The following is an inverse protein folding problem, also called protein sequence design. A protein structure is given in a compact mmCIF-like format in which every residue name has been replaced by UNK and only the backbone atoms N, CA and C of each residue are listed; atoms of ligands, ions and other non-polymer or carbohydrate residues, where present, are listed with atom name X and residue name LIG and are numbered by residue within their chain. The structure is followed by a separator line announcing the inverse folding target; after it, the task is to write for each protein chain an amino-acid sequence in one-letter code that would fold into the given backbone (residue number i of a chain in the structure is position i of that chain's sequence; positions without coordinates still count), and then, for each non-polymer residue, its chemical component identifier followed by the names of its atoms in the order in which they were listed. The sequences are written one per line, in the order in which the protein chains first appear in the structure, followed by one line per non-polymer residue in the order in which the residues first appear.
data_IF_218224451482
#
_entry.id   IF_218224451482
#
_cell.length_a   1.000
_cell.length_b   1.000
_cell.length_c   1.000
_cell.angle_alpha   90.00
_cell.angle_beta   90.00
_cell.angle_gamma   90.00
#
_symmetry.space_group_name_H-M   'P 1'
#
loop_
_entity.id
_entity.type
_entity.pdbx_description
1 polymer ?
#
# COMPACT_ATOMS: atom_id res chain seq x y z
N UNK A 1 1.90 -12.82 5.60
CA UNK A 1 1.55 -12.84 3.90
C UNK A 1 1.71 -13.85 3.30
N UNK A 2 0.77 -14.45 2.80
CA UNK A 2 1.29 -15.47 2.20
C UNK A 2 1.17 -15.35 1.00
N UNK A 3 2.10 -15.43 0.39
CA UNK A 3 2.58 -15.04 -1.09
C UNK A 3 2.11 -16.66 -1.97
N UNK A 4 1.20 -16.13 -2.59
CA UNK A 4 0.25 -17.33 -3.59
C UNK A 4 1.03 -16.78 -4.96
N UNK A 5 2.10 -17.98 -4.92
CA UNK A 5 2.00 -18.42 -6.83
C UNK A 5 1.21 -17.84 -7.18
N UNK A 6 1.19 -17.13 -8.01
CA UNK A 6 -0.02 -16.24 -9.14
C UNK A 6 0.15 -17.64 -10.17
N UNK A 7 -0.25 -18.96 -10.24
CA UNK A 7 -0.18 -19.59 -11.48
C UNK A 7 -1.43 -19.10 -12.35
N UNK A 8 -1.36 -18.63 -12.90
CA UNK A 8 -2.16 -18.76 -14.21
C UNK A 8 -1.99 -17.63 -15.66
N UNK A 9 -1.67 -16.13 -15.08
CA UNK A 9 -1.95 -15.19 -15.87
C UNK A 9 -0.91 -14.41 -16.70
N UNK A 10 0.57 -14.35 -16.39
CA UNK A 10 1.35 -13.53 -16.95
C UNK A 10 2.01 -14.62 -17.88
N UNK A 11 1.59 -15.65 -18.38
CA UNK A 11 2.21 -16.26 -19.14
C UNK A 11 1.03 -15.78 -20.82
N UNK A 12 0.04 -15.57 -21.23
CA UNK A 12 -0.69 -15.15 -22.59
C UNK A 12 -0.48 -13.60 -22.47
N UNK A 13 -0.04 -12.59 -21.67
CA UNK A 13 0.31 -11.49 -22.14
C UNK A 13 1.59 -11.35 -23.23
N UNK A 14 2.24 -11.99 -23.43
CA UNK A 14 3.07 -12.02 -24.72
C UNK A 14 2.39 -11.63 -26.14
N UNK A 15 1.21 -12.29 -26.30
CA UNK A 15 0.44 -11.36 -27.57
C UNK A 15 0.73 -10.15 -27.59
N UNK A 16 1.13 -9.06 -27.13
CA UNK A 16 1.25 -7.41 -27.18
C UNK A 16 2.12 -6.94 -28.20
N UNK A 17 3.27 -8.42 -28.64
CA UNK A 17 4.44 -8.01 -29.42
C UNK A 17 3.98 -7.88 -30.91
N UNK A 18 3.66 -6.40 -30.86
CA UNK A 18 4.14 -5.79 -32.44
C UNK A 18 2.60 -4.55 -32.60
N UNK A 19 3.01 -3.10 -32.16
CA UNK A 19 2.03 -2.18 -32.40
C UNK A 19 2.13 -1.76 -33.72
N UNK A 20 1.17 -2.43 -34.68
CA UNK A 20 0.86 -2.24 -35.86
C UNK A 20 -0.11 -2.95 -36.35
N UNK A 21 -1.94 -2.58 -36.10
CA UNK A 21 -2.70 -2.81 -36.63
C UNK A 21 -3.21 -1.47 -37.57
N UNK A 22 -3.19 -1.35 -38.81
CA UNK A 22 -4.08 -0.30 -39.66
C UNK A 22 -5.34 -1.15 -40.17
N UNK A 23 -6.56 -0.61 -40.05
CA UNK A 23 -7.16 -1.02 -41.32
C UNK A 23 -7.88 0.21 -41.91
N UNK A 24 -7.44 0.10 -43.56
CA UNK A 24 -8.13 0.58 -44.39
C UNK A 24 -9.39 0.19 -44.73
N UNK A 25 -10.72 0.42 -44.89
CA UNK A 25 -11.75 0.00 -45.57
C UNK A 25 -11.66 0.83 -46.91
N UNK A 26 -12.43 0.08 -48.45
CA UNK A 26 -12.74 0.78 -49.47
C UNK A 26 -13.96 0.83 -49.28
N UNK A 27 -14.22 2.55 -50.01
CA UNK A 27 -15.66 2.93 -49.92
C UNK A 27 -16.13 2.56 -51.30
N UNK A 28 -17.55 2.10 -50.91
CA UNK A 28 -18.17 1.16 -52.32
C UNK A 28 -17.84 2.07 -54.07
N UNK A 29 -18.10 3.24 -53.57
CA UNK A 29 -17.94 4.27 -54.64
C UNK A 29 -16.30 4.70 -55.59
N UNK A 30 -15.28 4.18 -54.66
CA UNK A 30 -13.89 4.88 -54.79
C UNK A 30 -13.10 3.63 -54.66
N UNK A 31 -12.04 2.56 -55.58
CA UNK A 31 -11.55 1.59 -55.27
C UNK A 31 -10.06 1.79 -55.27
N UNK A 32 -9.75 2.92 -54.33
CA UNK A 32 -8.48 2.88 -53.98
C UNK A 32 -7.56 2.50 -53.62
N UNK A 33 -8.25 1.20 -52.97
CA UNK A 33 -6.99 0.27 -52.77
C UNK A 33 -6.63 -1.08 -53.33
N UNK A 34 -5.80 -0.73 -54.29
CA UNK A 34 -5.26 -2.25 -55.04
C UNK A 34 -4.27 -2.67 -54.87
N UNK A 35 -4.04 -3.88 -55.41
CA UNK A 35 -2.71 -4.66 -54.81
C UNK A 35 -1.33 -3.98 -55.15
N UNK A 36 -1.54 -3.03 -56.00
CA UNK A 36 -0.56 -2.28 -56.34
C UNK A 36 -0.12 -0.89 -55.34
N UNK A 37 -1.34 -0.65 -54.45
CA UNK A 37 -1.38 0.54 -53.54
C UNK A 37 -1.91 -0.21 -52.75
N UNK A 38 -1.67 -0.94 -51.60
CA UNK A 38 -2.76 -1.64 -50.39
C UNK A 38 -3.24 -0.79 -49.51
N UNK A 39 -2.48 0.46 -49.04
CA UNK A 39 -3.10 1.22 -48.49
C UNK A 39 -2.97 2.83 -48.79
N UNK A 40 -3.97 3.30 -48.03
CA UNK A 40 -4.40 5.14 -48.83
C UNK A 40 -3.83 5.64 -48.05
N UNK A 41 -2.80 6.92 -49.24
CA UNK A 41 -2.15 8.13 -48.34
C UNK A 41 -0.65 7.85 -48.76
N UNK A 42 -0.42 6.72 -48.92
CA UNK A 42 1.40 6.75 -48.77
C UNK A 42 2.20 7.65 -49.89
N UNK A 43 2.18 8.80 -49.65
CA UNK A 43 3.02 9.67 -50.43
C UNK A 43 4.60 9.88 -49.47
N UNK A 44 5.49 8.82 -50.15
CA UNK A 44 6.51 9.08 -49.61
C UNK A 44 7.12 8.85 -48.00
N UNK A 45 5.96 8.35 -47.29
CA UNK A 45 6.21 8.53 -45.56
C UNK A 45 6.40 7.35 -45.38
N UNK A 46 7.55 7.52 -44.56
CA UNK A 46 8.45 6.58 -43.95
C UNK A 46 7.88 6.01 -42.52
N UNK A 47 7.14 4.89 -42.68
CA UNK A 47 6.22 4.36 -41.79
C UNK A 47 7.40 3.79 -40.40
N UNK A 48 7.53 4.80 -39.50
CA UNK A 48 8.08 4.72 -38.08
C UNK A 48 7.90 3.42 -37.55
N UNK A 49 8.17 2.31 -37.77
CA UNK A 49 7.92 1.14 -36.66
C UNK A 49 8.46 1.16 -35.57
N UNK A 50 7.58 1.54 -34.48
CA UNK A 50 8.42 2.20 -32.87
C UNK A 50 8.77 1.16 -32.60
N UNK A 51 10.43 1.29 -31.96
CA UNK A 51 11.12 0.18 -31.48
C UNK A 51 10.01 -0.78 -30.23
N UNK A 52 9.88 -2.22 -30.87
CA UNK A 52 9.06 -3.09 -29.72
C UNK A 52 9.04 -3.10 -28.55
N UNK A 53 8.45 -2.81 -27.64
CA UNK A 53 8.43 -2.76 -26.24
C UNK A 53 7.99 -4.39 -26.01
N UNK A 54 8.65 -5.17 -25.29
CA UNK A 54 8.36 -6.28 -24.71
C UNK A 54 8.16 -6.57 -23.44
N UNK A 55 7.34 -8.10 -23.56
CA UNK A 55 6.96 -8.29 -21.77
C UNK A 55 8.09 -10.25 -21.79
N UNK A 56 9.09 -9.68 -20.90
CA UNK A 56 9.35 -10.79 -20.96
C UNK A 56 9.58 -11.63 -19.32
N UNK A 57 10.06 -12.95 -19.54
CA UNK A 57 10.08 -14.07 -18.33
C UNK A 57 12.00 -14.31 -18.60
N UNK A 58 12.44 -14.27 -17.39
CA UNK A 58 13.68 -15.08 -17.21
C UNK A 58 13.93 -16.45 -17.45
N UNK A 59 14.21 -17.27 -18.34
CA UNK A 59 13.74 -18.10 -18.43
C UNK A 59 14.00 -19.73 -17.52
N UNK A 60 15.07 -18.79 -16.99
CA UNK A 60 15.90 -19.99 -15.87
C UNK A 60 15.53 -19.37 -14.46
N UNK A 61 14.70 -18.64 -14.09
CA UNK A 61 13.91 -17.89 -12.73
C UNK A 61 13.68 -19.29 -12.16
N UNK A 62 14.15 -19.24 -11.16
CA UNK A 62 14.00 -20.21 -9.20
C UNK A 62 13.06 -19.75 -8.81
N UNK A 63 11.89 -20.92 -8.63
CA UNK A 63 10.98 -20.73 -7.59
C UNK A 63 11.06 -19.55 -6.59
N UNK A 64 10.42 -18.87 -6.26
CA UNK A 64 10.56 -18.14 -4.68
C UNK A 64 10.56 -18.58 -3.97
N UNK A 65 10.91 -18.48 -2.89
CA UNK A 65 10.84 -19.16 -1.08
C UNK A 65 10.84 -18.57 -0.16
N UNK A 66 10.12 -18.86 0.87
CA UNK A 66 10.16 -17.57 2.58
C UNK A 66 10.44 -18.72 3.62
N UNK A 67 11.28 -18.19 4.05
CA UNK A 67 12.02 -19.28 5.23
C UNK A 67 11.12 -18.29 6.58
N UNK A 68 10.32 -19.07 7.68
CA UNK A 68 9.50 -18.45 8.72
C UNK A 68 10.11 -19.25 9.53
N UNK A 69 10.24 -17.94 10.84
CA UNK A 69 10.45 -18.64 12.20
C UNK A 69 9.82 -18.05 13.09
N UNK A 70 9.06 -18.57 14.24
CA UNK A 70 8.16 -18.18 15.25
C UNK A 70 8.92 -18.69 16.27
N UNK A 71 8.29 -17.82 17.65
CA UNK A 71 8.24 -18.00 19.13
C UNK A 71 7.54 -17.45 19.56
N UNK A 72 6.95 -17.98 20.25
CA UNK A 72 5.49 -17.70 21.13
C UNK A 72 5.71 -18.01 22.69
N UNK A 73 5.62 -16.87 23.47
CA UNK A 73 5.56 -17.47 25.24
C UNK A 73 4.48 -16.97 25.52
N UNK A 74 3.38 -17.43 25.95
CA UNK A 74 2.02 -17.32 26.66
C UNK A 74 1.93 -17.58 28.01
N UNK A 75 1.34 -16.91 28.77
CA UNK A 75 0.85 -16.99 30.24
C UNK A 75 -0.14 -16.89 30.41
N UNK A 76 -1.02 -17.00 31.51
CA UNK A 76 -2.22 -16.80 31.99
C UNK A 76 -1.44 -15.92 33.31
N UNK A 77 -2.55 -14.76 33.25
CA UNK A 77 -2.15 -13.73 34.50
C UNK A 77 -3.45 -13.40 35.26
N UNK A 78 -4.39 -14.71 35.33
CA UNK A 78 -5.40 -14.81 36.58
C UNK A 78 -6.36 -13.63 35.99
N UNK A 79 -7.54 -14.13 36.70
CA UNK A 79 -8.64 -12.98 36.39
C UNK A 79 -8.95 -13.69 34.49
N UNK A 80 -9.36 -14.85 33.85
CA UNK A 80 -9.44 -14.65 32.68
C UNK A 80 -8.60 -13.97 31.45
N UNK A 81 -7.27 -13.66 32.00
CA UNK A 81 -6.60 -12.75 31.15
C UNK A 81 -5.61 -13.76 30.86
N UNK A 82 -4.92 -13.57 29.90
CA UNK A 82 -3.61 -14.37 28.70
C UNK A 82 -3.01 -13.59 28.35
N UNK A 83 -1.74 -13.23 28.42
CA UNK A 83 -0.74 -12.50 27.72
C UNK A 83 0.09 -13.72 26.72
N UNK A 84 -0.01 -13.13 25.76
CA UNK A 84 1.17 -13.68 24.77
C UNK A 84 2.26 -13.01 24.24
N UNK A 85 3.52 -13.41 24.05
CA UNK A 85 4.84 -12.29 23.17
C UNK A 85 5.50 -13.10 22.48
N UNK A 86 5.11 -12.68 21.18
CA UNK A 86 5.68 -13.58 19.98
C UNK A 86 6.36 -12.56 19.57
N UNK A 87 7.59 -13.23 18.45
CA UNK A 87 8.35 -12.67 17.25
C UNK A 87 8.48 -13.81 16.39
N UNK A 88 7.80 -13.30 15.54
CA UNK A 88 7.99 -13.78 13.83
C UNK A 88 9.34 -13.09 12.80
N UNK A 89 9.86 -13.91 12.38
CA UNK A 89 10.45 -13.02 11.17
C UNK A 89 10.57 -13.98 9.88
N UNK A 90 10.87 -13.53 8.80
CA UNK A 90 10.92 -14.55 7.81
C UNK A 90 12.29 -13.58 6.42
N UNK A 91 12.64 -14.68 6.15
CA UNK A 91 13.99 -14.40 5.08
C UNK A 91 13.46 -15.18 3.65
N UNK A 92 12.70 -14.43 2.74
CA UNK A 92 12.24 -14.63 1.23
C UNK A 92 13.56 -14.27 0.48
N UNK A 93 13.58 -15.29 -0.31
CA UNK A 93 14.53 -15.30 -1.56
C UNK A 93 14.01 -15.69 -2.84
N UNK A 94 14.59 -15.52 -3.74
CA UNK A 94 14.58 -15.10 -5.19
C UNK A 94 13.26 -14.63 -5.58
N UNK A 95 12.19 -13.91 -5.01
CA UNK A 95 11.06 -13.53 -5.09
C UNK A 95 10.88 -12.60 -6.57
N UNK A 96 9.69 -12.86 -7.45
CA UNK A 96 9.52 -12.24 -8.07
C UNK A 96 9.86 -10.54 -8.04
N UNK A 97 10.70 -9.79 -9.26
CA UNK A 97 10.88 -8.23 -9.22
C UNK A 97 11.01 -7.77 -10.67
N UNK A 98 10.59 -6.84 -11.26
CA UNK A 98 10.02 -6.37 -12.41
C UNK A 98 11.34 -5.45 -12.64
N UNK A 99 12.14 -5.75 -13.87
CA UNK A 99 13.30 -4.91 -14.09
C UNK A 99 13.29 -4.49 -15.57
N UNK A 100 13.99 -3.99 -16.40
CA UNK A 100 14.27 -2.98 -17.69
C UNK A 100 15.57 -3.29 -17.66
N UNK A 101 15.63 -4.87 -18.90
CA UNK A 101 16.56 -5.48 -19.51
C UNK A 101 17.36 -4.80 -20.53
N UNK A 102 16.78 -4.03 -21.51
CA UNK A 102 17.25 -3.09 -22.28
C UNK A 102 17.11 -1.88 -21.59
N UNK A 103 17.92 -1.88 -20.48
CA UNK A 103 17.91 -0.19 -20.05
C UNK A 103 19.26 0.74 -20.63
N UNK A 104 18.96 2.21 -21.06
CA UNK A 104 19.85 2.73 -21.13
C UNK A 104 20.86 3.00 -20.64
N UNK A 105 22.11 3.32 -20.52
CA UNK A 105 23.00 3.61 -19.38
C UNK A 105 22.79 5.69 -19.51
N UNK A 106 22.76 6.15 -18.09
CA UNK A 106 22.40 7.76 -18.05
C UNK A 106 23.42 8.41 -19.00
N UNK A 107 22.83 9.81 -19.13
CA UNK A 107 23.72 10.93 -20.00
C UNK A 107 23.15 11.74 -19.92
N UNK A 108 24.16 12.81 -19.60
CA UNK A 108 24.13 14.39 -19.85
C UNK A 108 23.80 15.29 -21.33
N UNK A 109 24.60 14.19 -22.34
CA UNK A 109 24.60 14.32 -23.94
C UNK A 109 23.23 14.08 -24.17
N UNK A 110 22.24 14.96 -24.94
CA UNK A 110 20.95 15.34 -25.05
C UNK A 110 21.52 14.74 -26.91
N UNK A 111 22.32 14.67 -27.64
CA UNK A 111 22.26 14.40 -29.09
C UNK A 111 22.45 12.54 -28.99
N UNK A 112 22.93 12.02 -27.66
CA UNK A 112 22.57 10.40 -27.92
C UNK A 112 21.51 9.87 -27.66
N UNK A 113 20.70 9.38 -28.67
CA UNK A 113 19.48 9.12 -28.22
C UNK A 113 19.40 7.76 -27.60
N UNK A 114 18.45 7.64 -26.65
CA UNK A 114 18.46 6.37 -25.79
C UNK A 114 18.63 5.04 -26.23
N UNK A 115 17.99 4.73 -27.40
CA UNK A 115 17.97 3.22 -27.97
C UNK A 115 19.25 3.19 -28.25
N UNK A 116 20.00 4.02 -28.65
CA UNK A 116 22.14 4.10 -28.66
C UNK A 116 22.56 3.54 -27.50
N UNK A 117 22.16 3.95 -26.27
CA UNK A 117 23.08 3.69 -25.20
C UNK A 117 22.07 2.12 -24.72
N UNK A 118 21.35 1.61 -25.26
CA UNK A 118 20.59 0.54 -24.35
C UNK A 118 21.62 -0.88 -25.24
N UNK A 119 21.04 -1.75 -24.62
CA UNK A 119 22.19 -3.06 -25.14
C UNK A 119 21.59 -3.36 -26.24
N UNK A 120 20.71 -3.34 -26.94
CA UNK A 120 19.66 -3.32 -27.82
C UNK A 120 19.24 -2.37 -28.60
N UNK A 121 19.98 -1.65 -29.46
CA UNK A 121 19.35 -0.19 -30.08
C UNK A 121 17.96 -0.19 -30.90
N UNK A 122 17.53 -1.58 -31.39
CA UNK A 122 17.09 -2.00 -32.14
C UNK A 122 15.24 -2.25 -31.44
N UNK A 123 15.48 -2.71 -30.06
CA UNK A 123 14.55 -2.72 -29.29
C UNK A 123 13.80 -1.77 -28.78
N UNK A 124 12.46 -1.94 -27.93
CA UNK A 124 12.13 -0.87 -27.40
C UNK A 124 12.69 -1.25 -26.11
N UNK A 125 12.22 -0.52 -24.91
CA UNK A 125 12.38 -1.10 -23.48
C UNK A 125 11.97 -2.34 -22.76
N UNK A 126 12.47 -3.39 -22.47
CA UNK A 126 11.78 -4.87 -22.08
C UNK A 126 11.84 -5.03 -20.56
N UNK A 127 10.32 -5.11 -20.57
CA UNK A 127 9.90 -5.40 -18.93
C UNK A 127 9.93 -6.83 -18.87
N UNK A 128 10.67 -7.22 -18.15
CA UNK A 128 11.48 -8.47 -17.66
C UNK A 128 11.12 -8.83 -15.84
N UNK A 129 10.42 -9.75 -16.03
CA UNK A 129 10.29 -10.48 -14.45
C UNK A 129 11.07 -11.49 -14.29
N UNK A 130 12.05 -11.35 -13.71
CA UNK A 130 13.16 -11.70 -12.82
C UNK A 130 12.93 -12.19 -12.02
N UNK A 131 13.91 -13.13 -11.13
CA UNK A 131 13.67 -13.80 -9.52
C UNK A 131 15.09 -13.01 -8.94
N UNK A 132 15.18 -11.54 -8.56
CA UNK A 132 15.92 -11.09 -7.83
C UNK A 132 16.19 -10.51 -7.01
N UNK A 133 14.25 -10.26 -6.54
CA UNK A 133 14.03 -9.67 -5.57
C UNK A 133 14.05 -10.63 -3.86
N UNK A 134 14.82 -9.95 -3.12
CA UNK A 134 14.73 -10.05 -1.79
C UNK A 134 14.14 -9.32 -0.56
N UNK A 135 13.39 -9.79 0.53
CA UNK A 135 12.80 -9.16 1.44
C UNK A 135 13.19 -10.08 2.64
N UNK A 136 12.97 -9.44 3.68
CA UNK A 136 13.29 -9.94 5.50
C UNK A 136 12.54 -8.87 5.91
N UNK A 137 11.63 -10.00 7.02
CA UNK A 137 10.79 -9.10 7.64
C UNK A 137 10.73 -9.82 9.47
N UNK A 138 10.81 -8.76 9.77
CA UNK A 138 11.13 -9.16 11.87
C UNK A 138 10.01 -8.35 12.54
N UNK A 139 9.26 -9.10 13.14
CA UNK A 139 8.58 -8.28 14.50
C UNK A 139 8.11 -8.82 15.70
N UNK A 140 7.76 -7.91 16.64
CA UNK A 140 7.77 -8.47 18.00
C UNK A 140 6.25 -8.15 17.88
N UNK A 141 5.50 -8.96 18.53
CA UNK A 141 3.98 -8.71 18.65
C UNK A 141 3.49 -9.62 19.78
N UNK A 142 2.79 -8.65 20.71
CA UNK A 142 2.35 -8.62 22.01
C UNK A 142 0.67 -9.20 22.20
N UNK A 143 0.02 -10.14 22.77
CA UNK A 143 -1.87 -9.93 22.80
C UNK A 143 -1.87 -9.86 24.36
N UNK A 144 -2.83 -9.33 24.38
CA UNK A 144 -3.35 -9.47 25.64
C UNK A 144 -4.75 -9.51 25.61
N UNK A 145 -5.37 -10.79 26.14
CA UNK A 145 -6.84 -11.18 25.75
C UNK A 145 -7.07 -11.48 27.40
N UNK A 146 -8.61 -10.59 27.30
CA UNK A 146 -9.60 -11.61 28.59
C UNK A 146 -10.81 -12.17 28.08
N UNK A 147 -11.30 -12.81 28.58
CA UNK A 147 -12.53 -13.98 27.82
C UNK A 147 -13.44 -13.41 28.95
N UNK A 148 -14.62 -13.53 28.16
CA UNK A 148 -15.63 -12.71 28.45
C UNK A 148 -16.36 -13.22 30.16
N UNK A 149 -15.63 -12.29 31.38
CA UNK A 149 -16.17 -12.22 32.53
C UNK A 149 -17.19 -11.30 32.94
N UNK A 150 -17.63 -11.39 34.28
CA UNK A 150 -18.45 -10.45 34.80
C UNK A 150 -18.39 -9.46 34.04
N UNK A 151 -19.09 -9.28 32.47
CA UNK A 151 -19.61 -8.36 31.74
C UNK A 151 -18.85 -7.95 31.03
N UNK A 152 -17.26 -8.26 30.72
CA UNK A 152 -16.48 -7.87 30.02
C UNK A 152 -15.13 -8.72 29.84
N UNK A 153 -15.15 -8.72 27.88
CA UNK A 153 -13.81 -9.35 27.16
C UNK A 153 -13.13 -7.75 26.59
N UNK A 154 -11.92 -8.44 26.59
CA UNK A 154 -11.29 -7.26 25.56
C UNK A 154 -10.29 -8.25 24.81
N UNK A 155 -9.71 -7.54 23.93
CA UNK A 155 -8.18 -7.96 23.31
C UNK A 155 -7.04 -6.85 22.66
N UNK A 156 -6.38 -6.61 23.31
CA UNK A 156 -5.32 -6.02 22.80
C UNK A 156 -4.18 -6.54 22.14
N UNK A 157 -3.91 -6.00 20.88
CA UNK A 157 -2.57 -6.82 20.13
C UNK A 157 -1.76 -5.55 19.41
N UNK A 158 -0.34 -5.44 19.54
CA UNK A 158 0.26 -4.96 19.33
C UNK A 158 1.69 -6.08 18.80
N UNK A 159 2.04 -4.91 17.32
CA UNK A 159 3.01 -5.58 16.69
C UNK A 159 3.93 -3.85 16.66
N UNK A 160 5.38 -4.63 16.84
CA UNK A 160 6.27 -3.54 16.30
C UNK A 160 6.92 -4.18 15.37
N UNK A 161 7.41 -3.86 13.97
CA UNK A 161 7.95 -4.77 13.03
C UNK A 161 8.63 -3.83 12.01
N UNK A 162 9.54 -4.64 11.27
CA UNK A 162 10.55 -3.64 10.28
C UNK A 162 10.21 -4.77 8.82
N UNK A 163 10.24 -4.53 7.50
CA UNK A 163 10.04 -5.27 6.59
C UNK A 163 11.20 -4.32 5.77
N UNK A 164 12.21 -5.05 4.98
CA UNK A 164 13.08 -4.26 4.03
C UNK A 164 12.82 -5.51 2.92
N UNK A 165 12.98 -4.75 1.78
CA UNK A 165 12.74 -5.57 0.47
C UNK A 165 13.89 -4.62 -0.76
N UNK A 166 13.99 -5.60 -1.85
CA UNK A 166 14.73 -4.97 -3.12
C UNK A 166 13.30 -4.04 -3.82
N UNK A 167 12.13 -4.60 -3.83
CA UNK A 167 11.45 -4.15 -4.78
C UNK A 167 9.88 -4.64 -4.40
N UNK A 168 8.83 -4.11 -3.75
CA UNK A 168 7.46 -4.67 -2.87
C UNK A 168 7.04 -5.77 -3.93
N UNK A 169 6.65 -5.52 -5.12
CA UNK A 169 5.85 -5.68 -5.68
C UNK A 169 6.30 -5.69 -7.18
N UNK A 170 5.58 -6.71 -8.29
CA UNK A 170 5.93 -6.81 -9.55
C UNK A 170 5.82 -5.31 -10.47
N UNK A 171 4.63 -4.96 -9.67
CA UNK A 171 3.71 -3.55 -10.26
C UNK A 171 4.41 -2.98 -9.31
N UNK A 172 3.20 -1.56 -9.85
CA UNK A 172 2.91 -0.24 -8.92
C UNK A 172 1.89 -0.75 -7.79
N UNK A 173 3.07 -0.59 -6.83
CA UNK A 173 2.01 -0.83 -4.97
C UNK A 173 2.35 0.55 -4.31
N UNK A 174 0.98 1.52 -3.98
CA UNK A 174 0.69 2.40 -3.49
C UNK A 174 2.33 3.59 -4.15
N UNK A 175 2.87 4.04 -3.17
CA UNK A 175 4.13 4.94 -3.62
C UNK A 175 5.01 4.19 -4.23
N UNK A 176 5.30 3.05 -4.31
CA UNK A 176 6.38 2.23 -5.02
C UNK A 176 6.35 1.80 -6.66
N UNK A 177 7.55 2.39 -7.51
CA UNK A 177 7.18 2.65 -8.62
C UNK A 177 7.15 1.27 -9.64
N UNK A 178 7.03 1.42 -10.40
CA UNK A 178 7.04 -0.10 -11.05
C UNK A 178 9.12 -0.83 -11.78
N UNK A 179 9.59 -0.14 -11.81
CA UNK A 179 11.21 -0.54 -12.13
C UNK A 179 12.13 -0.44 -11.01
N UNK A 180 13.39 -0.84 -10.86
CA UNK A 180 14.22 -0.26 -9.69
C UNK A 180 14.78 1.45 -10.35
N UNK A 181 15.34 1.98 -10.10
CA UNK A 181 15.95 3.18 -10.59
C UNK A 181 17.10 3.14 -11.35
N UNK A 182 18.33 2.05 -11.65
CA UNK A 182 18.65 1.24 -12.34
C UNK A 182 18.66 -0.46 -12.11
N UNK A 183 18.66 -1.08 -13.25
CA UNK A 183 18.32 -2.51 -13.62
C UNK A 183 19.66 -2.78 -13.61
N UNK A 184 20.50 -2.17 -13.49
CA UNK A 184 22.05 -2.59 -13.18
C UNK A 184 22.78 -2.77 -11.85
N UNK A 185 21.80 -1.90 -10.99
CA UNK A 185 22.37 -1.84 -9.58
C UNK A 185 21.48 -1.92 -9.05
N UNK A 186 20.82 -3.39 -8.33
CA UNK A 186 19.42 -3.57 -7.80
C UNK A 186 19.84 -3.47 -5.92
N UNK A 187 20.87 -3.49 -5.80
CA UNK A 187 21.46 -3.42 -4.13
C UNK A 187 21.14 -2.29 -4.03
N UNK A 188 20.83 -1.06 -4.98
CA UNK A 188 20.63 0.18 -4.51
C UNK A 188 19.20 0.57 -4.21
N UNK A 189 18.52 -0.38 -4.42
CA UNK A 189 16.99 -0.72 -4.06
C UNK A 189 16.50 -1.23 -2.97
N UNK A 190 17.67 -1.56 -2.00
CA UNK A 190 17.17 -2.33 -1.06
C UNK A 190 16.64 -1.51 0.15
N UNK A 191 15.62 -0.88 0.45
CA UNK A 191 14.61 0.02 1.26
C UNK A 191 13.99 -0.49 2.37
N UNK A 192 13.20 -0.24 2.82
CA UNK A 192 11.70 -0.57 3.57
C UNK A 192 11.00 -0.91 2.57
N UNK A 193 10.17 -1.81 3.06
CA UNK A 193 8.92 -2.39 2.14
C UNK A 193 8.18 -1.24 1.72
N UNK A 194 6.98 -0.98 1.06
CA UNK A 194 6.34 0.11 0.82
C UNK A 194 4.53 -0.09 1.51
N UNK A 195 4.66 -1.55 1.77
CA UNK A 195 3.82 -1.40 3.40
C UNK A 195 4.57 -1.98 4.44
N UNK A 196 5.73 -1.19 4.51
CA UNK A 196 6.45 -1.64 6.04
C UNK A 196 5.62 -0.58 6.80
N UNK A 197 5.11 -1.50 7.89
CA UNK A 197 4.30 -0.46 9.23
C UNK A 197 5.00 -1.07 10.35
N UNK A 198 6.01 -0.01 10.71
CA UNK A 198 6.68 -0.39 12.12
C UNK A 198 5.82 -0.07 13.40
N UNK A 199 4.64 0.20 13.78
CA UNK A 199 3.67 0.05 14.94
C UNK A 199 2.24 -0.20 14.04
N UNK A 200 1.84 -1.36 15.19
CA UNK A 200 0.35 -1.55 14.88
C UNK A 200 -0.36 -1.60 15.88
N UNK A 201 -1.27 -0.78 16.82
CA UNK A 201 -1.65 -1.20 17.98
C UNK A 201 -3.41 -1.69 17.35
N UNK A 202 -4.35 -2.61 18.05
CA UNK A 202 -5.64 -2.92 17.88
C UNK A 202 -6.05 -3.19 18.96
N UNK A 203 -7.27 -2.18 19.42
CA UNK A 203 -7.98 -2.95 20.74
C UNK A 203 -9.22 -3.05 20.70
N UNK A 204 -9.87 -4.19 20.80
CA UNK A 204 -11.49 -4.92 20.82
C UNK A 204 -11.59 -4.63 22.69
N UNK A 205 -12.96 -4.06 22.91
CA UNK A 205 -13.93 -3.94 23.86
C UNK A 205 -14.84 -4.09 23.85
N UNK A 206 -15.65 -5.25 24.54
CA UNK A 206 -17.13 -5.36 24.89
C UNK A 206 -17.52 -5.06 26.45
N UNK A 207 -17.95 -4.30 26.69
CA UNK A 207 -18.37 -4.12 27.79
C UNK A 207 -20.83 -4.24 28.09
N UNK A 208 -20.68 -5.47 29.24
CA UNK A 208 -22.05 -5.41 29.29
C UNK A 208 -22.23 -4.64 30.66
N UNK A 209 -23.03 -2.98 30.60
CA UNK A 209 -22.98 -2.47 31.76
C UNK A 209 -23.76 -2.97 32.76
N UNK A 210 -23.24 -2.91 33.94
CA UNK A 210 -23.80 -3.72 35.05
C UNK A 210 -24.67 -2.50 35.75
N UNK A 211 -25.43 -2.21 34.98
CA UNK A 211 -26.69 -1.26 35.01
C UNK A 211 -28.25 -1.82 34.55
N UNK A 212 -29.27 -1.93 35.99
CA UNK A 212 -30.47 -2.84 35.16
C UNK A 212 -30.78 -3.91 36.20
N UNK A 213 -32.06 -4.04 35.69
CA UNK A 213 -32.79 -5.44 36.87
C UNK A 213 -31.85 -6.65 36.72
N UNK A 214 -31.66 -6.87 37.97
CA UNK A 214 -30.97 -8.43 38.20
C UNK A 214 -29.27 -7.73 37.82
N UNK A 215 -28.93 -6.86 37.55
CA UNK A 215 -27.29 -6.22 37.59
C UNK A 215 -27.09 -5.67 38.86
N UNK A 216 -25.80 -4.88 39.07
CA UNK A 216 -25.58 -4.29 40.12
C UNK A 216 -25.72 -3.16 40.69
N UNK A 217 -26.19 -2.55 39.64
CA UNK A 217 -26.49 -1.14 40.18
C UNK A 217 -27.87 -0.43 38.95
N UNK A 218 -28.75 0.20 40.14
CA UNK A 218 -30.02 0.13 39.71
C UNK A 218 -31.18 -1.28 39.57
N UNK A 219 -30.57 -2.50 40.24
CA UNK A 219 -31.70 -3.34 39.98
C UNK A 219 -32.55 -3.68 41.10
N UNK A 220 -33.45 -2.19 41.25
CA UNK A 220 -34.92 -2.24 41.52
C UNK A 220 -35.97 -2.05 40.32
N UNK A 221 -35.44 -2.23 38.74
CA UNK A 221 -36.04 -1.85 38.24
C UNK A 221 -36.81 -0.37 38.11
N UNK A 222 -38.08 -0.72 37.04
CA UNK A 222 -38.98 0.72 36.50
C UNK A 222 -38.50 1.56 35.27
N UNK A 223 -38.82 2.59 35.61
CA UNK A 223 -38.69 3.37 34.09
C UNK A 223 -37.26 4.02 33.33
N UNK A 224 -36.70 3.87 34.74
CA UNK A 224 -34.57 4.16 34.64
C UNK A 224 -34.36 3.07 34.03
N UNK A 225 -34.46 1.67 34.45
CA UNK A 225 -33.99 0.82 34.30
C UNK A 225 -34.58 0.53 32.38
N UNK A 226 -35.56 0.65 32.29
CA UNK A 226 -36.19 0.36 30.75
C UNK A 226 -35.48 1.35 29.96
N UNK A 227 -34.67 2.37 30.43
CA UNK A 227 -34.48 3.20 30.18
C UNK A 227 -32.52 3.17 29.80
N UNK A 228 -32.10 3.70 30.62
CA UNK A 228 -30.31 2.92 30.79
C UNK A 228 -29.78 1.64 31.59
N UNK A 229 -30.29 0.49 31.69
CA UNK A 229 -30.42 -0.70 31.55
C UNK A 229 -30.21 -1.77 30.46
N UNK A 230 -29.25 -2.26 30.79
CA UNK A 230 -29.38 -3.63 29.48
C UNK A 230 -28.30 -3.54 28.79
N UNK A 231 -27.41 -2.10 28.44
CA UNK A 231 -27.05 -1.86 27.32
C UNK A 231 -25.43 -2.43 27.34
N UNK A 232 -24.80 -3.15 26.07
CA UNK A 232 -23.68 -3.45 25.47
C UNK A 232 -23.17 -2.26 24.87
N UNK A 233 -21.70 -1.82 25.28
CA UNK A 233 -21.11 -1.25 24.55
C UNK A 233 -19.83 -1.69 24.20
N UNK A 234 -19.86 -1.52 22.53
CA UNK A 234 -18.30 -1.86 21.98
C UNK A 234 -17.49 -0.64 21.51
N UNK A 235 -16.04 -1.10 21.45
CA UNK A 235 -14.93 -0.68 20.46
C UNK A 235 -13.84 -0.94 20.58
N UNK A 236 -13.55 -0.56 19.12
CA UNK A 236 -12.57 -0.56 18.26
C UNK A 236 -11.78 0.59 18.36
N UNK A 237 -10.59 0.45 19.00
CA UNK A 237 -9.68 1.34 18.75
C UNK A 237 -8.35 0.22 18.17
N UNK A 238 -7.96 1.12 16.98
CA UNK A 238 -6.62 1.08 16.27
C UNK A 238 -5.83 2.34 15.65
N UNK A 239 -4.45 1.94 16.07
CA UNK A 239 -3.41 3.19 15.71
C UNK A 239 -2.25 2.63 14.88
N UNK A 240 -2.08 3.29 13.81
CA UNK A 240 -0.82 2.55 13.52
C UNK A 240 0.38 3.84 12.69
N UNK A 241 1.42 3.51 12.80
CA UNK A 241 2.47 4.38 11.78
C UNK A 241 2.28 3.92 10.83
N UNK A 242 2.33 5.14 9.50
CA UNK A 242 2.22 5.69 8.06
C UNK A 242 3.23 4.33 7.25
N UNK A 243 2.90 4.17 5.93
CA UNK A 243 3.61 3.92 4.97
C UNK A 243 4.92 4.33 5.07
N UNK A 244 5.97 3.49 4.62
CA UNK A 244 7.25 4.76 3.68
C UNK A 244 6.96 4.80 2.08
N UNK A 245 7.67 5.74 2.11
CA UNK A 245 7.27 6.76 0.24
C UNK A 245 8.59 6.86 -0.38
N UNK A 246 8.78 6.96 -1.61
CA UNK A 246 10.07 6.99 -2.10
C UNK A 246 9.56 8.48 -2.81
N UNK A 247 10.99 9.50 -2.62
CA UNK A 247 10.25 10.62 -3.19
C UNK A 247 10.98 10.42 -5.08
N UNK A 248 10.24 11.41 -5.64
CA UNK A 248 10.50 11.02 -6.75
C UNK A 248 10.73 12.41 -7.60
N UNK A 249 11.42 12.40 -9.03
CA UNK A 249 10.92 13.81 -10.19
C UNK A 249 10.19 13.70 -10.77
N UNK A 250 9.26 13.00 -11.39
CA UNK A 250 8.48 12.64 -12.52
C UNK A 250 9.10 13.65 -13.81
N UNK A 251 10.70 13.01 -13.76
CA UNK A 251 11.06 13.26 -15.02
C UNK A 251 12.35 12.38 -15.27
N UNK A 252 12.40 12.78 -16.67
CA UNK A 252 13.55 11.21 -16.95
C UNK A 252 14.65 12.28 -16.80
N UNK A 253 15.37 12.73 -15.67
CA UNK A 253 16.56 13.31 -15.47
C UNK A 253 17.70 12.72 -15.59
N UNK A 254 17.90 10.92 -15.58
CA UNK A 254 18.64 10.13 -15.67
C UNK A 254 18.89 10.07 -17.14
N UNK A 255 17.88 10.31 -18.07
CA UNK A 255 18.21 10.50 -19.74
C UNK A 255 17.83 8.96 -20.50
N UNK A 256 16.89 8.08 -19.28
CA UNK A 256 16.99 6.61 -19.92
C UNK A 256 15.85 6.37 -20.38
N UNK A 257 15.11 7.57 -20.97
CA UNK A 257 13.63 7.10 -21.19
C UNK A 257 12.46 6.23 -20.25
N UNK A 258 12.86 7.12 -18.34
CA UNK A 258 11.95 6.93 -17.66
C UNK A 258 11.52 7.99 -17.35
N UNK A 259 10.76 8.25 -16.91
CA UNK A 259 10.28 9.49 -15.98
C UNK A 259 10.02 9.36 -14.25
N UNK A 260 10.71 8.68 -13.92
CA UNK A 260 10.09 8.47 -12.02
C UNK A 260 11.49 8.08 -11.52
N UNK A 261 12.39 9.08 -11.68
CA UNK A 261 14.09 9.20 -10.76
C UNK A 261 13.53 9.60 -9.51
N UNK A 262 14.88 8.93 -8.87
CA UNK A 262 15.05 9.40 -7.50
C UNK A 262 15.69 10.80 -7.31
N UNK A 263 15.85 11.69 -6.30
CA UNK A 263 16.26 12.95 -6.27
C UNK A 263 17.57 12.54 -6.01
N UNK A 264 18.58 13.90 -5.33
CA UNK A 264 19.70 13.69 -4.35
C UNK A 264 19.34 14.17 -3.01
N UNK A 265 19.91 13.24 -2.46
CA UNK A 265 19.42 13.29 -0.74
C UNK A 265 20.88 14.54 -0.90
N UNK A 266 20.53 15.42 0.10
CA UNK A 266 21.20 16.65 0.00
C UNK A 266 22.25 16.09 1.79
N UNK A 267 21.78 15.48 2.77
CA UNK A 267 22.26 14.93 4.34
C UNK A 267 21.49 15.68 5.04
N UNK A 268 20.47 16.63 4.71
CA UNK A 268 19.74 17.07 5.55
C UNK A 268 18.75 15.39 5.83
N UNK A 269 17.88 15.55 7.40
CA UNK A 269 17.30 14.23 7.61
C UNK A 269 15.89 15.13 7.05
N UNK A 270 15.35 13.73 6.61
CA UNK A 270 13.62 14.24 6.00
C UNK A 270 12.40 14.12 6.74
N UNK A 271 13.00 14.04 8.19
CA UNK A 271 11.78 13.63 9.35
C UNK A 271 11.89 15.40 9.97
N UNK A 272 10.68 15.62 10.03
CA UNK A 272 10.99 17.47 10.99
C UNK A 272 10.61 16.56 12.19
N UNK A 273 10.94 17.71 12.57
CA UNK A 273 10.53 17.67 14.40
C UNK A 273 9.02 18.14 15.01
N UNK A 274 8.74 17.11 16.14
CA UNK A 274 7.08 17.17 15.93
C UNK A 274 6.52 18.68 15.89
N UNK A 275 7.24 19.65 16.46
CA UNK A 275 6.17 20.47 16.52
C UNK A 275 6.48 21.57 14.88
N UNK A 276 6.93 21.22 14.32
CA UNK A 276 6.91 22.04 12.74
C UNK A 276 5.99 20.81 11.53
N UNK A 277 5.63 19.51 11.85
CA UNK A 277 5.19 19.07 11.22
C UNK A 277 4.00 18.82 11.11
N UNK A 278 3.35 19.28 10.07
CA UNK A 278 1.49 19.73 9.66
C UNK A 278 1.24 19.16 8.23
N UNK A 279 0.11 18.86 7.77
CA UNK A 279 -0.08 18.51 6.66
C UNK A 279 0.30 19.75 5.70
N UNK A 280 1.02 20.85 5.83
CA UNK A 280 1.52 21.80 4.57
C UNK A 280 3.05 21.43 4.76
N UNK A 281 3.22 20.68 5.32
CA UNK A 281 4.78 20.55 5.76
C UNK A 281 5.23 19.58 6.12
N UNK A 282 4.67 18.14 5.91
CA UNK A 282 5.02 16.77 6.18
C UNK A 282 6.09 16.12 6.33
N UNK A 283 7.09 16.28 5.64
CA UNK A 283 8.56 16.02 5.78
C UNK A 283 9.32 17.44 5.33
N UNK A 284 10.52 17.30 5.57
CA UNK A 284 11.76 18.19 5.15
C UNK A 284 11.64 17.91 3.60
N UNK A 285 11.84 19.09 2.72
CA UNK A 285 11.75 18.68 1.28
C UNK A 285 13.28 19.67 1.00
N UNK A 286 13.72 20.18 2.15
CA UNK A 286 15.12 20.47 1.70
C UNK A 286 16.23 19.04 1.73
N UNK A 287 15.54 18.10 2.14
CA UNK A 287 16.59 16.66 2.24
C UNK A 287 16.75 16.08 0.89
N UNK A 288 16.32 17.43 0.48
CA UNK A 288 16.03 16.29 -1.19
C UNK A 288 16.57 17.29 -2.24
N UNK A 289 17.30 17.48 -3.36
CA UNK A 289 17.55 18.27 -4.14
C UNK A 289 17.42 17.70 -5.72
N UNK A 290 16.80 18.24 -7.22
CA UNK A 290 17.20 17.62 -8.37
C UNK A 290 18.27 17.13 -8.50
N UNK A 291 18.28 16.19 -9.31
CA UNK A 291 20.29 15.35 -9.39
C UNK A 291 20.27 16.23 -11.10
N UNK A 292 21.58 16.45 -11.21
CA UNK A 292 21.95 16.60 -12.44
C UNK A 292 21.23 16.15 -13.49
N UNK A 293 20.71 16.73 -14.68
CA UNK A 293 20.92 15.98 -16.13
C UNK A 293 21.74 14.90 -16.12
N UNK A 294 21.14 13.69 -16.47
CA UNK A 294 21.82 12.56 -16.67
C UNK A 294 22.32 11.75 -15.92
N UNK A 295 21.65 12.02 -14.50
CA UNK A 295 22.28 10.88 -14.06
C UNK A 295 21.28 10.75 -12.94
N UNK A 296 21.58 9.45 -12.13
CA UNK A 296 20.80 8.67 -11.09
C UNK A 296 20.95 9.66 -10.01
N UNK A 297 19.78 9.69 -8.99
CA UNK A 297 19.89 10.34 -7.90
C UNK A 297 20.59 9.25 -6.90
N UNK A 298 20.82 10.38 -5.58
CA UNK A 298 21.12 9.19 -4.38
C UNK A 298 20.14 9.11 -3.29
N UNK A 299 19.16 9.55 -3.15
CA UNK A 299 18.35 9.12 -2.39
C UNK A 299 17.57 7.70 -2.47
N UNK A 300 17.45 7.74 -1.16
CA UNK A 300 17.59 6.13 -0.77
C UNK A 300 15.92 5.64 -1.07
N UNK A 301 15.73 4.42 -1.51
CA UNK A 301 14.38 4.07 -1.70
C UNK A 301 13.31 4.03 -0.40
N UNK A 302 12.27 4.36 -0.80
CA UNK A 302 10.83 4.64 0.39
C UNK A 302 11.49 5.18 1.91
N UNK A 303 11.95 6.14 1.76
CA UNK A 303 12.87 7.22 2.34
C UNK A 303 12.00 8.07 3.97
N UNK A 304 10.84 8.70 2.90
CA UNK A 304 9.24 9.19 3.64
C UNK A 304 9.02 8.57 4.48
N UNK A 305 8.30 8.72 5.44
CA UNK A 305 7.19 8.09 6.46
C UNK A 305 5.78 8.81 6.37
N UNK A 306 5.05 8.45 5.59
CA UNK A 306 3.44 9.30 5.53
C UNK A 306 2.95 9.27 7.05
N UNK A 307 1.56 9.88 7.19
CA UNK A 307 0.98 9.71 8.01
C UNK A 307 0.29 8.33 8.24
N UNK A 308 0.40 7.88 9.91
CA UNK A 308 -0.14 7.23 10.20
C UNK A 308 -1.80 7.25 10.35
N UNK A 309 -2.54 6.40 10.61
CA UNK A 309 -3.88 6.74 10.71
C UNK A 309 -4.15 6.20 12.67
N UNK A 310 -5.49 7.44 13.20
CA UNK A 310 -5.66 6.89 14.31
C UNK A 310 -7.59 6.69 14.25
N UNK A 311 -8.03 5.42 14.60
CA UNK A 311 -9.37 5.33 14.28
C UNK A 311 -9.99 4.71 15.76
N UNK A 312 -10.74 5.48 16.13
CA UNK A 312 -11.85 4.78 16.93
C UNK A 312 -13.48 4.45 16.78
N UNK A 313 -13.77 3.48 16.62
CA UNK A 313 -15.06 2.86 16.52
C UNK A 313 -15.76 2.54 17.62
N UNK A 314 -17.14 2.85 17.99
CA UNK A 314 -17.93 2.64 18.66
C UNK A 314 -19.24 2.23 18.48
N UNK A 315 -19.75 1.14 19.30
CA UNK A 315 -20.82 0.47 18.72
C UNK A 315 -21.71 0.48 20.63
N UNK A 316 -23.09 1.33 20.84
CA UNK A 316 -24.15 0.46 21.96
C UNK A 316 -24.77 0.10 21.22
N UNK A 317 -25.32 -1.17 21.95
CA UNK A 317 -26.76 -2.00 21.67
C UNK A 317 -27.13 -2.10 22.86
N UNK A 318 -28.64 -2.45 22.88
CA UNK A 318 -29.70 -2.97 23.55
C UNK A 318 -30.66 -3.55 23.15
N UNK A 319 -31.27 -4.97 24.21
CA UNK A 319 -32.14 -5.35 23.74
C UNK A 319 -33.84 -5.22 24.68
N UNK A 320 -34.67 -4.44 23.82
CA UNK A 320 -35.85 -4.20 24.86
C UNK A 320 -36.60 -5.52 24.96
N UNK A 321 -36.76 -6.51 25.76
CA UNK A 321 -38.09 -7.51 25.77
C UNK A 321 -39.12 -6.99 26.23
N UNK A 322 -40.00 -7.11 25.09
CA UNK A 322 -41.69 -6.62 24.78
C UNK A 322 -42.72 -7.22 25.63
N UNK A 323 -42.66 -8.97 25.21
CA UNK A 323 -43.58 -9.52 26.17
C UNK A 323 -42.93 -11.13 25.28
N UNK A 324 -43.57 -12.22 25.80
CA UNK A 324 -42.54 -13.34 25.44
C UNK A 324 -42.81 -13.45 24.03
N UNK A 325 -41.33 -14.15 23.29
CA UNK A 325 -41.01 -14.50 22.39
C UNK A 325 -41.19 -12.67 21.02
N UNK A 326 -41.59 -11.76 21.67
CA UNK A 326 -40.76 -10.48 21.17
C UNK A 326 -40.48 -9.73 21.72
N UNK A 327 -39.34 -9.15 20.72
CA UNK A 327 -38.08 -8.01 21.27
C UNK A 327 -37.44 -7.34 20.38
N UNK A 328 -37.53 -6.13 20.74
CA UNK A 328 -36.95 -4.88 19.54
C UNK A 328 -34.89 -4.74 20.23
N UNK A 329 -34.09 -4.80 19.11
CA UNK A 329 -32.28 -4.61 19.09
C UNK A 329 -32.54 -3.27 19.08
N UNK A 330 -32.01 -2.44 19.60
CA UNK A 330 -31.29 -0.63 19.23
C UNK A 330 -30.19 -1.26 18.82
N UNK A 331 -29.15 -0.47 17.40
CA UNK A 331 -28.33 -1.05 17.63
C UNK A 331 -27.27 0.86 16.85
N UNK A 332 -26.44 1.24 17.85
CA UNK A 332 -26.29 2.54 17.35
C UNK A 332 -24.30 2.55 17.31
N UNK A 333 -23.98 2.53 15.89
CA UNK A 333 -22.47 2.51 15.53
C UNK A 333 -22.18 3.52 15.38
N UNK A 334 -21.01 3.60 15.05
CA UNK A 334 -20.13 5.24 15.11
C UNK A 334 -19.09 5.20 14.26
N UNK A 335 -18.84 5.16 13.01
CA UNK A 335 -17.14 4.94 12.77
C UNK A 335 -16.65 6.41 13.11
N UNK A 336 -15.26 6.38 13.25
CA UNK A 336 -14.64 7.59 13.73
C UNK A 336 -15.07 8.11 14.33
N UNK A 337 -15.78 7.93 15.58
CA UNK A 337 -16.42 7.97 16.49
C UNK A 337 -16.22 10.07 16.90
N UNK A 338 -14.58 9.92 17.05
CA UNK A 338 -14.12 11.50 17.57
C UNK A 338 -14.06 12.50 16.45
N UNK A 339 -14.20 11.97 15.11
CA UNK A 339 -14.40 12.56 13.82
C UNK A 339 -12.77 13.04 14.07
N UNK A 340 -11.76 11.84 14.15
CA UNK A 340 -9.98 12.77 13.73
C UNK A 340 -9.75 12.20 12.24
N UNK A 341 -9.07 12.99 11.54
CA UNK A 341 -8.78 13.43 10.13
C UNK A 341 -7.30 12.49 9.94
N UNK A 342 -7.78 11.54 9.58
CA UNK A 342 -6.84 10.70 8.87
C UNK A 342 -5.99 10.99 7.80
N UNK A 343 -4.84 11.60 7.80
CA UNK A 343 -4.34 12.19 6.45
C UNK A 343 -3.88 10.95 5.48
N UNK A 344 -3.73 11.62 4.14
CA UNK A 344 -3.41 11.20 3.35
C UNK A 344 -1.99 11.11 2.75
N UNK A 345 -1.64 10.42 1.64
CA UNK A 345 -0.16 10.43 1.53
C UNK A 345 0.26 11.97 1.05
N UNK A 346 1.59 12.55 1.47
CA UNK A 346 2.79 13.71 1.09
C UNK A 346 2.18 13.63 -0.24
N UNK A 347 2.55 14.97 -1.33
CA UNK A 347 3.57 15.22 -2.29
C UNK A 347 4.39 13.94 -1.99
N UNK A 348 4.96 13.42 -2.87
CA UNK A 348 6.52 13.09 -2.90
C UNK A 348 7.03 13.37 -4.49
N UNK A 349 6.87 14.47 -5.30
CA UNK A 349 7.18 14.91 -6.49
C UNK A 349 8.05 16.14 -6.22
N UNK A 350 9.30 15.87 -6.59
CA UNK A 350 10.26 17.22 -5.96
C UNK A 350 9.56 18.00 -6.90
N UNK A 351 9.61 17.76 -8.18
CA UNK A 351 8.88 18.83 -9.74
C UNK A 351 7.54 19.72 -8.99
N UNK A 352 6.59 18.81 -8.28
CA UNK A 352 5.46 19.87 -8.05
C UNK A 352 5.50 20.52 -6.84
N UNK A 353 4.48 21.51 -7.34
CA UNK A 353 4.74 22.96 -6.22
C UNK A 353 3.75 22.53 -4.76
N UNK A 354 3.02 21.45 -4.78
CA UNK A 354 2.70 21.31 -3.38
C UNK A 354 3.79 19.77 -2.99
N UNK A 355 4.80 19.87 -3.40
CA UNK A 355 6.01 18.71 -2.72
C UNK A 355 5.94 18.43 -1.60
N UNK A 356 5.90 17.90 -0.69
CA UNK A 356 6.13 17.64 1.02
C UNK A 356 4.30 18.03 1.69
N UNK A 357 3.19 18.55 0.93
CA UNK A 357 2.02 18.82 1.50
C UNK A 357 0.96 17.40 1.57
N UNK A 358 -0.05 17.74 2.19
CA UNK A 358 -1.23 16.62 2.49
C UNK A 358 -2.25 17.19 1.94
N UNK A 359 -2.72 16.95 0.64
CA UNK A 359 -4.03 17.51 0.55
C UNK A 359 -5.34 16.63 0.43
N UNK A 360 -5.04 15.50 1.16
CA UNK A 360 -6.68 14.35 1.26
C UNK A 360 -6.42 13.98 2.24
N UNK A 361 -7.53 13.44 2.93
CA UNK A 361 -7.44 12.50 3.61
C UNK A 361 -7.60 11.20 3.22
N UNK A 362 -7.23 10.36 3.88
CA UNK A 362 -6.80 8.47 3.72
C UNK A 362 -8.18 7.54 4.02
N UNK A 363 -9.34 8.28 5.19
CA UNK A 363 -10.36 7.44 5.44
C UNK A 363 -11.61 8.73 5.66
N UNK A 364 -12.87 8.09 5.73
CA UNK A 364 -14.02 8.63 5.70
C UNK A 364 -13.72 9.41 6.97
N UNK A 365 -14.39 10.57 7.41
CA UNK A 365 -14.97 11.05 8.72
C UNK A 365 -15.82 10.66 9.57
N UNK A 366 -16.28 11.09 10.25
CA UNK A 366 -17.33 10.04 11.40
C UNK A 366 -18.85 9.59 10.46
N UNK A 367 -18.55 8.36 10.17
CA UNK A 367 -20.04 8.00 10.32
C UNK A 367 -20.84 7.21 10.77
N UNK A 368 -22.28 7.46 11.13
CA UNK A 368 -23.09 7.12 12.15
C UNK A 368 -24.31 6.24 11.20
N UNK A 369 -24.72 5.03 12.05
CA UNK A 369 -25.32 4.06 11.55
C UNK A 369 -26.28 3.76 12.79
N UNK A 370 -27.55 3.89 12.88
CA UNK A 370 -28.79 3.52 13.56
C UNK A 370 -29.69 2.53 13.04
N UNK A 371 -29.85 1.41 13.51
CA UNK A 371 -30.37 0.17 12.85
C UNK A 371 -31.57 0.28 14.32
N UNK A 372 -32.98 -0.73 14.08
CA UNK A 372 -33.61 -1.40 14.86
C UNK A 372 -34.14 -2.38 13.65
N UNK A 373 -34.25 -4.09 14.84
CA UNK A 373 -34.70 -4.79 14.54
C UNK A 373 -35.45 -5.66 15.40
N UNK A 374 -37.28 -6.17 15.10
CA UNK A 374 -38.09 -6.91 15.42
C UNK A 374 -37.89 -7.76 15.47
N UNK A 375 -37.37 -8.77 16.58
CA UNK A 375 -37.96 -10.47 16.55
C UNK A 375 -39.43 -10.81 17.22
N UNK A 376 -39.89 -11.76 16.54
CA UNK A 376 -40.91 -12.77 17.09
C UNK A 376 -40.96 -14.07 16.74
#
# INVERSE_FOLDING_TARGET
MFYAQDTGNPRFDMARNLAGRRRDIATPGNIDLTWNAPFRGLGGTTVLIPQPYGLANVYNRRTPYSIQYLLNVQRELGGDTALEIGYLGSVSRRLESLRAFNEAYPTADTTLPVALRSPYPELGRFQEVDGSGKANYNALSAKLQRRFSKGLTYMFGYTWSKSIDYGSAIRVHDTDVLFPQSSYNLRGERGLSSFNQDHRAVTSVLYDLPIGKGRRFLSGGGIGDAIIGGWQLGSIFSVQSGFPATVIDNKDQSNTGIGYDRPNATGQYSVLPRGVRNPDRWFNTAAFALQPYGTFGTAGRNTVITPGSIQLDFSAHKEFRIVENHALQFRLEAFNFPNHPNWGNPDISITSQTFGRINSTRTNMREIQVALKYMF
#
